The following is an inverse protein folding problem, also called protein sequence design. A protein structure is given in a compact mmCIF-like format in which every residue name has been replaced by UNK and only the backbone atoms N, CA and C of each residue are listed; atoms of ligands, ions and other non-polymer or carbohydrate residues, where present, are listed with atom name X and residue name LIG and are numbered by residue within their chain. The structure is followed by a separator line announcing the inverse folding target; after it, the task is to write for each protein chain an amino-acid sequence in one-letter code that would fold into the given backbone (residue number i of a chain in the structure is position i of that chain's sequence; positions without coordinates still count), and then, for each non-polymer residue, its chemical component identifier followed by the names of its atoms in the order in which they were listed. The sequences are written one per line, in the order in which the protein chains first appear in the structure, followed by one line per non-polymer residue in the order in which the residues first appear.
data_IF_885076435661
#
_entry.id   IF_885076435661
#
_cell.length_a   1.000
_cell.length_b   1.000
_cell.length_c   1.000
_cell.angle_alpha   90.00
_cell.angle_beta   90.00
_cell.angle_gamma   90.00
#
_symmetry.space_group_name_H-M   'P 1'
#
loop_
_entity.id
_entity.type
_entity.pdbx_description
1 polymer ?
#
# COMPACT_ATOMS: atom_id res chain seq x y z
N UNK A 1 3.51 11.30 8.49
CA UNK A 1 3.04 10.36 8.36
C UNK A 1 3.04 10.36 7.15
N UNK A 2 3.78 10.51 5.91
CA UNK A 2 4.08 9.96 4.58
C UNK A 2 5.05 9.72 4.89
N UNK A 3 6.63 10.22 5.54
CA UNK A 3 7.29 9.36 5.58
C UNK A 3 7.16 7.83 6.16
N UNK A 4 6.44 8.20 6.74
CA UNK A 4 5.92 6.49 7.96
C UNK A 4 5.94 5.32 6.83
N UNK A 5 4.62 6.12 5.82
CA UNK A 5 3.94 5.11 4.84
C UNK A 5 5.71 4.70 3.89
N UNK A 6 5.99 5.86 3.20
CA UNK A 6 7.05 5.29 2.13
C UNK A 6 7.79 4.30 2.96
N UNK A 7 8.31 4.36 4.43
CA UNK A 7 9.26 3.45 5.05
C UNK A 7 8.35 1.95 4.96
N UNK A 8 7.26 2.04 5.58
CA UNK A 8 6.43 0.97 5.19
C UNK A 8 6.12 0.34 3.90
N UNK A 9 6.02 0.81 3.05
CA UNK A 9 5.91 0.29 1.35
C UNK A 9 7.16 0.11 1.25
N UNK A 10 8.95 0.74 1.21
CA UNK A 10 10.15 -0.10 1.27
C UNK A 10 10.66 -1.14 2.00
N UNK A 11 10.02 -1.19 2.96
CA UNK A 11 10.00 -2.27 4.03
C UNK A 11 9.53 -3.55 3.14
N UNK A 12 8.33 -3.57 2.49
CA UNK A 12 7.40 -4.86 2.36
C UNK A 12 8.34 -5.07 0.92
N UNK A 13 8.75 -4.20 -0.12
CA UNK A 13 10.01 -4.38 -1.29
C UNK A 13 10.95 -5.16 -0.81
N UNK A 14 11.50 -4.30 0.58
CA UNK A 14 12.87 -5.43 1.05
C UNK A 14 12.84 -6.58 1.42
N UNK A 15 11.64 -7.39 1.81
CA UNK A 15 11.30 -7.78 2.35
C UNK A 15 11.15 -9.11 1.30
N UNK A 16 10.09 -8.88 0.08
CA UNK A 16 9.86 -9.68 -0.95
C UNK A 16 11.28 -9.70 -1.72
N UNK A 17 12.25 -8.97 -2.15
CA UNK A 17 13.67 -9.01 -2.49
C UNK A 17 14.51 -10.19 -1.75
N UNK A 18 14.30 -10.42 -0.27
CA UNK A 18 14.80 -10.75 0.67
C UNK A 18 14.08 -12.23 0.34
N UNK A 19 12.99 -12.54 0.62
CA UNK A 19 12.51 -13.86 0.01
C UNK A 19 12.86 -14.31 -1.16
N UNK A 20 13.01 -13.40 -2.30
CA UNK A 20 13.52 -14.14 -3.88
C UNK A 20 14.32 -14.57 -3.70
N UNK A 21 15.81 -13.46 -2.53
CA UNK A 21 17.27 -13.90 -2.53
C UNK A 21 17.09 -15.21 -1.87
N UNK A 22 16.60 -15.47 -0.80
CA UNK A 22 16.55 -16.58 -0.52
C UNK A 22 16.21 -17.99 -0.73
N UNK A 23 14.84 -17.65 -1.88
CA UNK A 23 14.62 -19.06 -2.43
C UNK A 23 15.61 -19.44 -3.44
N UNK A 24 16.44 -18.42 -3.79
CA UNK A 24 17.21 -18.20 -4.87
C UNK A 24 18.70 -19.22 -4.23
N UNK A 25 19.13 -18.78 -3.50
CA UNK A 25 20.21 -19.31 -2.45
C UNK A 25 20.28 -20.44 -2.02
N UNK A 26 18.64 -20.78 -1.72
CA UNK A 26 18.38 -22.48 -1.33
C UNK A 26 18.62 -23.58 -2.18
N UNK A 27 19.76 -23.60 -2.58
CA UNK A 27 20.11 -24.97 -3.60
C UNK A 27 19.25 -26.09 -3.34
N UNK A 28 19.45 -26.56 -4.56
CA UNK A 28 18.15 -28.00 -4.94
C UNK A 28 18.80 -29.09 -4.40
N UNK A 29 19.57 -29.15 -3.26
CA UNK A 29 20.23 -30.42 -2.09
C UNK A 29 19.23 -30.63 -0.83
N UNK A 30 17.91 -30.18 -1.09
CA UNK A 30 16.84 -30.99 -0.32
C UNK A 30 15.78 -32.06 -0.69
N UNK A 31 15.05 -32.64 0.17
CA UNK A 31 13.97 -33.66 -0.31
C UNK A 31 13.59 -32.62 -0.84
N UNK A 32 12.59 -33.65 -2.02
CA UNK A 32 11.48 -33.24 -2.49
C UNK A 32 10.33 -32.05 -2.21
N UNK A 33 10.06 -33.05 -0.82
CA UNK A 33 8.49 -32.24 0.00
C UNK A 33 9.25 -30.74 0.05
N UNK A 34 10.95 -30.28 0.52
CA UNK A 34 11.09 -28.94 1.07
C UNK A 34 10.91 -28.11 -0.40
N UNK A 35 11.78 -28.49 -1.25
CA UNK A 35 12.05 -27.91 -2.78
C UNK A 35 10.37 -27.28 -3.59
N UNK A 36 9.16 -28.63 -3.29
CA UNK A 36 8.33 -27.76 -3.04
C UNK A 36 7.10 -27.20 -2.48
N UNK A 37 7.36 -27.00 -1.23
CA UNK A 37 6.98 -26.23 -0.16
C UNK A 37 7.85 -24.46 -0.35
N UNK A 38 9.46 -24.92 -0.65
CA UNK A 38 9.71 -23.11 -1.32
C UNK A 38 9.27 -22.59 -2.56
N UNK A 39 9.14 -23.67 -3.43
CA UNK A 39 8.27 -23.19 -4.87
C UNK A 39 7.38 -22.99 -4.50
N UNK A 40 6.13 -23.15 -3.48
CA UNK A 40 4.65 -22.88 -3.19
C UNK A 40 4.60 -21.22 -2.78
N UNK A 41 5.77 -21.33 -2.33
CA UNK A 41 6.08 -19.96 -0.99
C UNK A 41 6.59 -19.12 -2.15
N UNK A 42 7.22 -19.55 -2.65
CA UNK A 42 7.53 -18.29 -3.98
C UNK A 42 6.41 -17.78 -5.10
N UNK A 43 5.71 -18.85 -5.47
CA UNK A 43 4.53 -18.80 -6.82
C UNK A 43 3.94 -17.79 -5.65
N UNK A 44 3.07 -18.16 -4.82
CA UNK A 44 2.36 -17.27 -4.29
C UNK A 44 2.54 -16.08 -3.27
N UNK A 45 4.08 -15.59 -2.58
CA UNK A 45 4.25 -14.68 -1.65
C UNK A 45 4.79 -13.43 -2.51
N UNK A 46 5.43 -14.29 -3.65
CA UNK A 46 6.38 -13.00 -4.55
C UNK A 46 5.46 -12.24 -5.08
N UNK A 47 4.05 -12.72 -6.40
CA UNK A 47 3.15 -11.95 -6.58
C UNK A 47 2.36 -11.17 -5.71
N UNK A 48 1.97 -11.45 -4.85
CA UNK A 48 1.41 -10.90 -3.83
C UNK A 48 2.21 -9.79 -3.06
N UNK A 49 3.68 -9.96 -2.44
CA UNK A 49 4.34 -8.78 -2.17
C UNK A 49 4.35 -8.08 -3.57
N UNK A 50 4.33 -7.75 -4.59
CA UNK A 50 4.75 -7.61 -5.75
C UNK A 50 3.18 -6.19 -5.93
N UNK A 51 2.23 -7.03 -6.02
CA UNK A 51 1.04 -6.13 -5.68
C UNK A 51 0.77 -5.37 -4.71
N UNK A 52 0.97 -5.78 -3.66
CA UNK A 52 1.02 -5.16 -2.26
C UNK A 52 1.85 -3.63 -2.11
N UNK A 53 3.03 -4.01 -2.53
CA UNK A 53 3.68 -2.78 -3.53
C UNK A 53 3.05 -1.81 -4.03
N UNK A 54 2.72 -2.45 -4.70
CA UNK A 54 2.12 -1.42 -6.27
C UNK A 54 0.74 -0.61 -5.90
N UNK A 55 -0.52 -1.16 -4.97
CA UNK A 55 -0.93 -1.40 -4.70
C UNK A 55 -1.04 0.31 -2.96
N UNK A 56 0.10 -0.66 -2.43
CA UNK A 56 0.23 0.50 -1.56
C UNK A 56 0.83 1.96 -2.07
N UNK A 57 1.83 1.52 -2.67
CA UNK A 57 2.47 2.73 -3.88
C UNK A 57 1.20 3.81 -4.37
N UNK A 58 0.26 3.40 -5.20
CA UNK A 58 -0.76 3.64 -5.79
C UNK A 58 -1.51 4.54 -4.68
N UNK A 59 -1.60 4.35 -3.20
CA UNK A 59 -2.78 4.41 -2.17
C UNK A 59 -4.22 3.86 -2.59
N UNK A 60 -4.15 2.85 -3.03
CA UNK A 60 -5.22 2.43 -3.93
C UNK A 60 -6.20 1.84 -2.31
N UNK A 61 -7.90 1.13 -3.09
CA UNK A 61 -8.78 0.88 -2.07
C UNK A 61 -8.02 -0.29 -1.40
N UNK A 62 -7.79 -0.74 0.11
CA UNK A 62 -7.20 -2.22 0.47
C UNK A 62 -5.73 -1.84 0.16
N UNK A 63 -5.38 -1.48 -0.01
CA UNK A 63 -4.02 -1.44 -0.03
C UNK A 63 -3.46 -1.49 1.61
N UNK A 64 -3.85 -1.55 2.43
CA UNK A 64 -3.59 -1.25 4.42
C UNK A 64 -3.52 -2.76 4.43
N UNK A 65 -5.08 -2.84 3.87
CA UNK A 65 -5.02 -4.60 4.64
C UNK A 65 -4.54 -5.40 3.55
N UNK A 66 -4.47 -5.63 2.28
CA UNK A 66 -3.33 -6.17 1.57
C UNK A 66 -1.99 -6.11 2.21
N UNK A 67 -1.17 -4.54 2.21
CA UNK A 67 0.08 -5.33 2.82
C UNK A 67 0.61 -5.60 4.36
N UNK A 68 -1.07 -5.63 5.24
CA UNK A 68 -1.00 -6.06 6.63
C UNK A 68 -0.96 -7.35 6.67
N UNK A 69 -1.38 -8.07 5.50
CA UNK A 69 -1.65 -9.65 5.04
C UNK A 69 -0.22 -10.12 4.37
N UNK A 70 0.60 -9.06 3.38
CA UNK A 70 1.31 -9.83 3.11
C UNK A 70 2.68 -9.61 4.05
N UNK A 71 2.80 -8.87 4.88
CA UNK A 71 3.79 -8.64 5.73
C UNK A 71 3.58 -9.79 7.27
N UNK A 72 2.69 -10.08 7.09
CA UNK A 72 2.05 -11.38 8.46
C UNK A 72 2.48 -12.73 7.33
N UNK A 73 2.13 -12.79 6.20
CA UNK A 73 2.26 -13.92 5.71
C UNK A 73 3.98 -14.28 5.55
N UNK A 74 4.44 -13.35 4.89
CA UNK A 74 6.35 -12.85 4.78
C UNK A 74 7.12 -13.15 6.27
N UNK A 75 6.26 -12.63 6.96
CA UNK A 75 6.85 -12.67 8.58
C UNK A 75 7.04 -14.09 9.33
N UNK A 76 5.07 -14.67 8.63
CA UNK A 76 5.14 -16.09 8.73
C UNK A 76 6.28 -17.38 8.14
N UNK A 77 6.45 -16.61 7.57
CA UNK A 77 7.05 -17.67 6.42
C UNK A 77 8.76 -17.67 7.16
N UNK A 78 9.41 -16.31 7.21
CA UNK A 78 10.68 -16.52 7.69
C UNK A 78 10.79 -16.70 9.02
N UNK A 79 9.91 -17.00 9.97
CA UNK A 79 9.81 -17.57 11.20
C UNK A 79 9.88 -18.97 11.23
N UNK A 80 9.24 -19.65 10.34
CA UNK A 80 8.85 -21.02 10.36
C UNK A 80 10.19 -21.80 9.42
N UNK A 81 10.80 -20.75 8.17
CA UNK A 81 11.79 -21.37 7.65
C UNK A 81 13.32 -21.13 9.13
N UNK A 82 12.82 -19.97 9.98
CA UNK A 82 14.03 -20.22 11.14
C UNK A 82 13.68 -21.04 11.56
N UNK A 83 12.81 -21.26 11.97
CA UNK A 83 12.57 -22.17 12.97
C UNK A 83 13.06 -23.80 12.59
N UNK A 84 12.70 -24.06 11.35
CA UNK A 84 12.81 -25.31 10.83
C UNK A 84 14.69 -25.85 10.55
N UNK A 85 15.30 -24.32 10.56
CA UNK A 85 16.92 -24.32 10.52
C UNK A 85 17.59 -24.45 11.44
N UNK A 86 16.57 -24.04 12.22
CA UNK A 86 16.95 -23.96 14.09
C UNK A 86 17.17 -25.39 14.75
N UNK A 87 16.14 -26.16 14.36
CA UNK A 87 15.75 -27.49 14.62
C UNK A 87 16.72 -28.92 14.14
N UNK A 88 16.85 -28.10 12.38
CA UNK A 88 17.66 -28.85 12.27
C UNK A 88 19.35 -28.72 12.39
N UNK A 89 19.61 -27.15 12.74
CA UNK A 89 20.84 -27.12 13.88
C UNK A 89 21.05 -27.93 14.85
N UNK A 90 20.22 -27.92 15.62
CA UNK A 90 19.62 -28.59 16.71
C UNK A 90 20.12 -30.03 16.92
N UNK A 91 19.54 -30.69 15.61
CA UNK A 91 19.32 -32.45 15.40
C UNK A 91 20.77 -32.65 14.59
N UNK A 92 22.29 -31.73 14.47
CA UNK A 92 23.14 -32.18 14.11
C UNK A 92 23.05 -32.48 12.35
N UNK A 93 21.69 -31.96 12.04
CA UNK A 93 22.14 -32.16 10.43
C UNK A 93 22.52 -31.07 9.57
N UNK A 94 22.51 -29.36 10.18
CA UNK A 94 23.19 -28.38 9.57
C UNK A 94 24.09 -27.84 10.97
N UNK A 95 25.07 -27.51 9.68
CA UNK A 95 26.28 -27.26 10.90
C UNK A 95 26.42 -25.73 10.84
N UNK A 96 25.10 -24.67 10.36
CA UNK A 96 24.79 -23.32 10.06
C UNK A 96 23.75 -23.07 10.95
N UNK A 97 24.55 -22.07 11.95
CA UNK A 97 23.10 -21.64 12.89
C UNK A 97 22.62 -20.24 12.72
N UNK A 98 23.77 -19.29 11.65
CA UNK A 98 23.35 -17.97 11.65
C UNK A 98 22.14 -17.57 10.71
N UNK A 99 21.99 -18.64 9.73
CA UNK A 99 20.82 -18.31 8.71
C UNK A 99 19.55 -18.39 9.45
N UNK A 100 19.49 -19.48 10.07
CA UNK A 100 18.10 -19.51 11.40
C UNK A 100 17.97 -18.48 12.34
N UNK A 101 18.83 -17.94 12.81
CA UNK A 101 18.81 -16.93 13.76
C UNK A 101 18.61 -15.72 12.67
N UNK A 102 19.00 -15.35 11.79
CA UNK A 102 18.84 -14.01 10.60
C UNK A 102 17.26 -14.12 10.30
N UNK A 103 16.55 -15.45 10.19
CA UNK A 103 15.41 -15.35 9.45
C UNK A 103 14.38 -15.39 10.27
N UNK A 104 14.72 -15.64 11.80
CA UNK A 104 14.09 -15.71 12.58
C UNK A 104 14.07 -14.22 13.32
N UNK A 105 14.76 -13.09 13.00
CA UNK A 105 15.00 -11.66 13.87
C UNK A 105 13.89 -10.93 12.86
N UNK A 106 14.45 -11.48 11.18
CA UNK A 106 13.50 -10.81 10.44
C UNK A 106 12.01 -11.00 10.10
N UNK A 107 11.84 -12.59 10.36
CA UNK A 107 10.37 -12.66 10.78
C UNK A 107 9.75 -11.77 11.78
N UNK A 108 10.33 -11.76 13.18
CA UNK A 108 9.72 -11.12 14.42
C UNK A 108 9.96 -9.13 13.94
N UNK A 109 10.75 -9.28 13.00
CA UNK A 109 11.01 -7.64 12.91
C UNK A 109 9.88 -7.25 11.91
N UNK A 110 9.81 -7.96 10.50
CA UNK A 110 8.58 -7.79 9.89
C UNK A 110 7.09 -7.81 10.72
N UNK A 111 7.26 -8.80 11.43
CA UNK A 111 5.42 -9.14 11.94
C UNK A 111 5.06 -7.36 13.26
N UNK A 112 6.43 -7.05 13.83
CA UNK A 112 6.41 -6.15 14.62
C UNK A 112 5.64 -4.90 13.78
N UNK A 113 5.64 -4.34 12.29
CA UNK A 113 5.51 -3.74 11.73
C UNK A 113 3.91 -3.73 11.63
N UNK A 114 3.27 -4.90 11.43
CA UNK A 114 1.96 -4.95 11.67
C UNK A 114 1.11 -4.00 12.12
N UNK A 115 1.26 -4.17 13.83
CA UNK A 115 0.38 -2.92 14.39
C UNK A 115 0.68 -1.42 14.11
N UNK A 116 2.19 -1.09 13.68
CA UNK A 116 2.02 0.00 12.87
C UNK A 116 0.85 0.54 12.21
N UNK A 117 0.60 -0.41 11.21
CA UNK A 117 -0.20 -0.44 10.31
C UNK A 117 -1.17 -0.25 10.34
N UNK A 118 -2.12 -0.92 11.36
CA UNK A 118 -3.27 -0.94 12.16
C UNK A 118 -3.76 -0.03 13.23
N UNK A 119 -2.58 0.73 13.62
CA UNK A 119 -2.99 2.24 13.71
C UNK A 119 -3.63 2.96 13.82
N UNK A 120 -5.08 3.11 13.95
CA UNK A 120 -5.84 3.93 13.50
C UNK A 120 -5.68 5.46 13.35
N UNK A 121 -4.74 6.30 13.40
CA UNK A 121 -4.21 7.33 13.10
C UNK A 121 -3.54 7.11 11.45
N UNK A 122 -2.92 5.96 11.23
CA UNK A 122 -2.02 5.83 9.92
C UNK A 122 -3.55 5.50 9.13
N UNK A 123 -4.64 4.77 9.51
CA UNK A 123 -5.81 4.33 8.50
C UNK A 123 -6.56 5.63 8.11
N UNK A 124 -6.76 6.52 9.38
CA UNK A 124 -7.34 7.92 8.94
C UNK A 124 -6.29 8.66 7.64
N UNK A 125 -5.32 8.79 8.17
CA UNK A 125 -4.40 9.86 7.36
C UNK A 125 -4.34 8.64 5.89
N UNK A 126 -4.02 7.23 5.54
CA UNK A 126 -4.36 7.23 4.39
C UNK A 126 -5.27 7.57 3.69
N UNK A 127 -6.53 7.38 4.16
CA UNK A 127 -8.04 7.05 3.71
C UNK A 127 -7.90 8.64 3.38
N UNK A 128 -7.31 9.31 4.44
CA UNK A 128 -8.00 11.22 4.26
C UNK A 128 -6.86 11.73 2.75
N UNK A 129 -5.86 10.90 2.98
CA UNK A 129 -4.54 11.39 1.83
C UNK A 129 -5.12 11.14 0.12
N UNK A 130 -5.82 9.93 0.39
CA UNK A 130 -6.78 9.28 -0.90
C UNK A 130 -8.03 10.09 -1.54
N UNK A 131 -8.88 10.57 -0.65
CA UNK A 131 -9.75 11.55 -0.85
C UNK A 131 -9.62 12.72 -1.13
N UNK A 132 -8.53 13.57 -0.55
CA UNK A 132 -7.73 14.39 -0.83
C UNK A 132 -6.99 14.15 -2.57
N UNK A 133 -6.29 13.80 -2.86
CA UNK A 133 -6.12 13.15 -4.27
C UNK A 133 -7.24 13.20 -5.36
N UNK A 134 -8.43 12.59 -4.61
CA UNK A 134 -9.50 12.30 -5.76
C UNK A 134 -10.33 13.70 -5.52
N UNK A 135 -10.39 14.06 -4.58
CA UNK A 135 -11.19 15.90 -4.49
C UNK A 135 -10.22 17.07 -5.68
N UNK A 136 -9.13 16.73 -5.73
CA UNK A 136 -7.99 17.38 -6.62
C UNK A 136 -8.51 17.13 -8.03
N UNK A 137 -8.65 15.94 -7.92
CA UNK A 137 -8.72 15.71 -9.64
C UNK A 137 -10.20 15.73 -10.28
N UNK A 138 -11.55 15.93 -8.42
CA UNK A 138 -12.43 16.65 -9.01
C UNK A 138 -12.92 18.32 -9.21
N UNK A 139 -11.59 19.01 -8.15
CA UNK A 139 -11.62 19.80 -8.46
C UNK A 139 -10.88 20.65 -9.36
N UNK A 140 -10.07 19.69 -10.16
CA UNK A 140 -9.84 20.77 -11.95
C UNK A 140 -11.23 21.27 -12.78
N UNK A 141 -12.42 20.24 -11.87
CA UNK A 141 -13.38 20.55 -12.83
C UNK A 141 -14.50 21.21 -12.61
N UNK A 142 -14.41 22.02 -10.80
CA UNK A 142 -15.44 22.35 -10.23
C UNK A 142 -14.50 23.64 -9.27
N UNK A 143 -15.27 24.71 -9.48
CA UNK A 143 -14.80 26.16 -9.11
C UNK A 143 -16.13 26.81 -8.55
N UNK A 144 -15.35 27.30 -6.78
CA UNK A 144 -16.76 28.01 -6.17
C UNK A 144 -16.57 29.11 -6.75
N UNK A 145 -17.60 29.75 -7.20
CA UNK A 145 -17.46 30.86 -7.97
C UNK A 145 -18.82 31.37 -7.12
N UNK A 146 -18.70 33.10 -6.61
CA UNK A 146 -19.91 33.71 -6.52
C UNK A 146 -20.51 34.54 -7.41
N UNK A 147 -22.26 34.52 -7.10
CA UNK A 147 -23.15 34.56 -7.88
C UNK A 147 -22.93 36.31 -7.45
N UNK A 148 -22.62 37.29 -9.12
CA UNK A 148 -22.20 38.75 -9.43
C UNK A 148 -23.89 39.55 -8.25
N UNK A 149 -24.88 38.82 -8.86
CA UNK A 149 -26.30 39.49 -7.82
C UNK A 149 -26.87 39.44 -6.78
N UNK A 150 -26.49 38.21 -6.52
CA UNK A 150 -26.81 37.60 -4.66
C UNK A 150 -25.85 37.48 -4.08
N UNK A 151 -24.60 37.24 -4.39
CA UNK A 151 -23.30 36.92 -3.69
C UNK A 151 -22.94 35.42 -3.15
N UNK A 152 -23.87 34.37 -3.67
CA UNK A 152 -24.42 33.30 -3.15
C UNK A 152 -23.24 32.71 -3.85
N UNK A 153 -22.44 31.88 -2.31
CA UNK A 153 -21.55 30.90 -3.22
C UNK A 153 -21.96 30.06 -3.75
N UNK A 154 -21.71 29.20 -5.31
CA UNK A 154 -22.00 28.35 -6.27
C UNK A 154 -20.56 27.52 -6.59
N UNK A 155 -20.94 26.10 -6.23
CA UNK A 155 -19.53 25.33 -6.83
C UNK A 155 -20.02 25.53 -8.73
N UNK A 156 -19.34 25.91 -9.69
CA UNK A 156 -19.28 25.59 -11.36
C UNK A 156 -18.64 24.98 -11.42
N UNK A 157 -18.93 24.53 -12.68
CA UNK A 157 -17.87 24.03 -14.16
C UNK A 157 -17.89 24.84 -14.75
N UNK A 158 -16.30 25.51 -15.06
CA UNK A 158 -16.30 26.62 -16.02
C UNK A 158 -16.59 25.97 -17.83
N UNK A 159 -15.81 24.64 -17.79
CA UNK A 159 -16.00 24.38 -18.77
C UNK A 159 -17.13 24.14 -19.79
N UNK A 160 -18.24 23.91 -18.36
CA UNK A 160 -19.44 23.61 -18.76
C UNK A 160 -20.46 24.48 -18.36
N UNK A 161 -20.62 25.98 -18.39
CA UNK A 161 -20.93 27.12 -17.95
C UNK A 161 -21.08 27.42 -19.24
N UNK A 162 -22.36 27.88 -19.39
CA UNK A 162 -23.42 28.49 -20.95
C UNK A 162 -23.59 29.77 -20.72
N UNK A 163 -24.01 30.81 -21.46
CA UNK A 163 -24.63 32.27 -21.32
C UNK A 163 -26.22 31.93 -20.70
N UNK A 164 -26.45 30.65 -20.89
CA UNK A 164 -28.13 30.87 -20.32
C UNK A 164 -28.40 30.42 -18.94
N UNK A 165 -27.12 29.99 -18.57
CA UNK A 165 -27.14 29.26 -17.30
C UNK A 165 -27.19 30.54 -15.86
N UNK A 166 -27.89 30.20 -14.73
CA UNK A 166 -28.80 30.60 -13.94
C UNK A 166 -28.46 30.40 -12.91
N UNK A 167 -28.35 31.46 -12.02
CA UNK A 167 -28.25 31.01 -10.22
C UNK A 167 -29.36 30.25 -9.91
N UNK A 168 -29.43 29.39 -8.67
CA UNK A 168 -30.57 28.87 -8.49
C UNK A 168 -31.00 29.32 -7.49
N UNK A 169 -30.40 30.62 -6.95
CA UNK A 169 -30.84 31.35 -6.00
C UNK A 169 -31.75 32.36 -6.27
N UNK A 170 -31.31 33.66 -7.00
CA UNK A 170 -31.95 34.69 -7.52
C UNK A 170 -32.08 35.11 -9.30
N UNK A 171 -32.32 33.34 -10.18
CA UNK A 171 -32.50 33.07 -10.70
C UNK A 171 -31.56 34.50 -12.32
N UNK A 172 -30.82 34.96 -11.77
CA UNK A 172 -29.88 36.09 -12.44
C UNK A 172 -29.06 35.40 -12.92
N UNK A 173 -28.45 35.62 -14.46
CA UNK A 173 -27.44 34.97 -15.07
C UNK A 173 -26.01 34.66 -14.48
N UNK A 174 -25.27 34.18 -14.50
CA UNK A 174 -24.03 33.68 -14.03
C UNK A 174 -22.79 33.94 -15.24
N UNK A 175 -22.91 34.40 -16.22
CA UNK A 175 -21.84 34.85 -17.22
C UNK A 175 -22.23 36.13 -17.55
N UNK A 176 -21.52 37.19 -17.22
CA UNK A 176 -21.49 38.27 -17.95
C UNK A 176 -21.15 38.76 -18.84
N UNK A 177 -22.09 39.08 -20.23
CA UNK A 177 -21.45 39.09 -21.61
C UNK A 177 -21.34 40.59 -21.09
N UNK A 178 -20.01 40.87 -22.12
CA UNK A 178 -19.61 42.36 -22.06
C UNK A 178 -19.77 42.37 -23.27
N UNK A 179 -21.09 43.79 -23.62
CA UNK A 179 -21.20 43.94 -24.42
C UNK A 179 -20.25 45.04 -24.88
N UNK A 180 -19.44 44.87 -26.10
CA UNK A 180 -18.16 45.66 -27.14
C UNK A 180 -19.25 46.43 -27.61
#
# INVERSE_FOLDING_TARGET
MGLLHRHLTRFIAIDVILLILLLTSTGTSGSASLLLFHLLLGVVLIPLGIVSVIIMHRRAQGGVRLGIATLGFIGAAFMLLGAIGGISYFSGNSSEILLPVVLGLLGVTTLRRIPTMRNQSYIMWYRGSRNSELAEMIYEQEMLATCPACSSVLAVYPDQLTIIDKCPNCHERLVLVEEE
#
